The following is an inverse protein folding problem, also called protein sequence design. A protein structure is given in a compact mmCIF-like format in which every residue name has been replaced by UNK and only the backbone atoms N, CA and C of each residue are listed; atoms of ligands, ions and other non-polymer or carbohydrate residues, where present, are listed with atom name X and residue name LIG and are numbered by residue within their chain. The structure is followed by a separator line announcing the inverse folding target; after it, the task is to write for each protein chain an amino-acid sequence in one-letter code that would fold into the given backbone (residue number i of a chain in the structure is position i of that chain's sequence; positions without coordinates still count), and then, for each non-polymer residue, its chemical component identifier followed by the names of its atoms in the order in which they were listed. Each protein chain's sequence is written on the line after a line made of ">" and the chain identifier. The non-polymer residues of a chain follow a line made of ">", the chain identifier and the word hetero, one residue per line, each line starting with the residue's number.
data_IF_040893729009
#
_entry.id   IF_040893729009
#
_cell.length_a   1.000
_cell.length_b   1.000
_cell.length_c   1.000
_cell.angle_alpha   90.00
_cell.angle_beta   90.00
_cell.angle_gamma   90.00
#
_symmetry.space_group_name_H-M   'P 1'
#
loop_
_entity.id
_entity.type
_entity.pdbx_description
1 polymer ?
#
# COMPACT_ATOMS: atom_id res chain seq x y z
N UNK A 1 -5.78 9.76 19.44
CA UNK A 1 -6.89 9.35 18.38
C UNK A 1 -6.16 9.34 16.97
N UNK A 2 -6.02 8.38 16.51
CA UNK A 2 -4.98 7.70 15.05
C UNK A 2 -6.32 7.89 14.14
N UNK A 3 -5.91 8.33 12.91
CA UNK A 3 -6.62 8.87 11.78
C UNK A 3 -6.27 8.12 10.68
N UNK A 4 -6.61 7.16 10.02
CA UNK A 4 -5.98 6.20 9.54
C UNK A 4 -6.12 6.71 7.60
N UNK A 5 -7.16 7.07 7.44
CA UNK A 5 -7.05 7.78 6.11
C UNK A 5 -5.99 9.11 5.71
N UNK A 6 -6.03 9.74 7.01
CA UNK A 6 -5.04 10.67 6.82
C UNK A 6 -3.37 10.05 6.53
N UNK A 7 -2.74 9.16 7.50
CA UNK A 7 -1.60 8.49 7.65
C UNK A 7 -1.38 7.98 6.13
N UNK A 8 -2.50 6.81 5.88
CA UNK A 8 -2.36 6.72 4.48
C UNK A 8 -2.17 7.61 3.52
N UNK A 9 -2.59 8.82 3.17
CA UNK A 9 -2.38 9.42 1.99
C UNK A 9 -1.18 10.29 2.25
N UNK A 10 -0.48 10.73 3.31
CA UNK A 10 0.88 10.79 3.10
C UNK A 10 1.89 9.73 2.95
N UNK A 11 2.05 8.63 3.71
CA UNK A 11 2.50 7.37 3.20
C UNK A 11 2.69 7.24 1.93
N UNK A 12 1.55 7.28 1.27
CA UNK A 12 1.53 6.77 0.25
C UNK A 12 1.81 7.70 -0.89
N UNK A 13 1.71 9.10 -0.52
CA UNK A 13 2.41 10.47 -1.50
C UNK A 13 4.27 10.27 -1.75
N UNK A 14 4.39 9.82 -0.28
CA UNK A 14 5.14 9.60 -0.29
C UNK A 14 6.33 8.38 -0.87
N UNK A 15 5.62 7.48 -0.63
CA UNK A 15 5.62 6.48 -1.48
C UNK A 15 6.05 6.04 -2.58
N UNK A 16 5.34 6.78 -3.28
CA UNK A 16 4.70 7.48 -4.94
C UNK A 16 6.19 7.80 -5.21
N UNK A 17 6.17 8.86 -4.49
CA UNK A 17 7.59 10.14 -4.77
C UNK A 17 8.86 9.05 -4.68
N UNK A 18 9.20 8.23 -3.59
CA UNK A 18 10.27 7.35 -3.31
C UNK A 18 10.34 6.15 -4.55
N UNK A 19 9.00 5.36 -5.39
CA UNK A 19 9.43 4.86 -6.00
C UNK A 19 9.15 5.51 -7.69
N UNK A 20 8.88 6.94 -7.73
CA UNK A 20 9.10 7.50 -8.99
C UNK A 20 10.35 8.41 -9.31
N UNK A 21 11.48 8.43 -7.78
CA UNK A 21 12.63 8.52 -7.41
C UNK A 21 13.31 7.17 -8.44
N UNK A 22 12.91 6.58 -7.73
CA UNK A 22 13.60 4.93 -7.92
C UNK A 22 13.22 4.47 -9.59
N UNK A 23 11.97 4.72 -10.45
CA UNK A 23 11.99 4.40 -11.58
C UNK A 23 13.05 5.37 -12.32
N UNK A 24 12.57 6.57 -11.86
CA UNK A 24 13.86 7.26 -12.26
C UNK A 24 15.27 7.27 -12.24
N UNK A 25 15.62 6.63 -11.14
CA UNK A 25 16.81 6.27 -10.94
C UNK A 25 17.30 5.19 -11.54
N UNK A 26 16.48 4.25 -11.82
CA UNK A 26 16.51 3.29 -12.71
C UNK A 26 16.57 3.39 -14.09
N UNK A 27 16.13 4.00 -14.60
CA UNK A 27 15.61 5.15 -15.99
C UNK A 27 16.84 5.53 -16.16
N UNK A 28 17.97 6.43 -15.50
CA UNK A 28 19.03 7.11 -15.26
C UNK A 28 19.93 6.20 -14.87
N UNK A 29 19.97 5.13 -14.13
CA UNK A 29 21.23 4.46 -14.47
C UNK A 29 21.02 3.37 -15.92
N UNK A 30 19.90 3.14 -16.32
CA UNK A 30 19.98 2.64 -17.78
C UNK A 30 20.27 3.74 -18.97
N UNK A 31 20.05 4.75 -18.86
CA UNK A 31 20.31 6.07 -19.92
C UNK A 31 21.46 6.94 -19.41
N UNK A 32 22.00 7.05 -18.37
CA UNK A 32 23.36 7.82 -17.80
C UNK A 32 23.70 7.63 -16.71
N UNK A 33 24.93 6.74 -16.56
CA UNK A 33 25.56 6.74 -15.26
C UNK A 33 26.17 7.59 -14.31
N UNK A 34 24.85 9.00 -14.36
CA UNK A 34 25.79 9.76 -13.53
C UNK A 34 25.31 10.58 -12.05
N UNK A 35 24.35 9.49 -11.42
CA UNK A 35 23.58 9.70 -10.09
C UNK A 35 23.49 9.41 -9.58
N UNK A 36 24.18 8.61 -8.53
CA UNK A 36 24.48 7.54 -7.34
C UNK A 36 23.99 7.50 -6.36
N UNK A 37 23.59 8.86 -5.76
CA UNK A 37 22.89 9.26 -4.77
C UNK A 37 21.49 9.24 -4.59
N UNK A 38 20.84 8.24 -3.18
CA UNK A 38 19.47 8.27 -3.39
C UNK A 38 19.29 8.43 -1.74
N UNK A 39 19.40 9.73 -1.71
CA UNK A 39 19.39 10.79 -0.07
C UNK A 39 17.41 10.50 -0.49
N UNK A 40 17.00 9.27 -0.98
CA UNK A 40 15.30 9.51 -0.53
C UNK A 40 15.09 8.61 0.66
N UNK A 41 15.76 7.38 0.96
CA UNK A 41 15.66 6.41 1.61
C UNK A 41 15.96 7.37 3.32
N UNK A 42 16.60 8.23 3.28
CA UNK A 42 16.26 8.61 4.68
C UNK A 42 15.19 9.77 4.87
N UNK A 43 14.99 10.25 3.51
CA UNK A 43 13.36 10.96 4.15
C UNK A 43 12.11 9.86 4.14
N UNK A 44 12.24 9.04 3.69
CA UNK A 44 11.04 7.70 4.27
C UNK A 44 10.87 7.80 5.85
N UNK A 45 11.70 7.72 6.40
CA UNK A 45 11.74 7.15 8.00
C UNK A 45 11.69 8.28 8.72
N UNK A 46 12.46 9.24 8.66
CA UNK A 46 11.69 10.90 9.57
C UNK A 46 10.33 11.06 9.30
N UNK A 47 9.63 10.63 8.55
CA UNK A 47 8.37 11.07 8.69
C UNK A 47 7.84 9.62 9.41
N UNK A 48 8.08 8.72 9.36
CA UNK A 48 7.43 7.67 10.30
C UNK A 48 7.71 8.16 11.74
N UNK A 49 9.30 8.53 12.24
CA UNK A 49 9.02 8.92 13.46
C UNK A 49 8.42 10.03 13.80
N UNK A 50 8.54 11.23 12.48
CA UNK A 50 7.20 12.30 12.75
C UNK A 50 5.86 11.60 13.15
N UNK A 51 5.23 11.10 12.65
CA UNK A 51 4.16 10.90 12.70
C UNK A 51 3.82 9.79 14.05
N UNK A 52 4.36 8.52 14.26
CA UNK A 52 4.21 7.89 15.03
C UNK A 52 4.94 8.11 16.45
N UNK A 53 6.11 9.29 16.92
CA UNK A 53 6.65 9.11 17.95
C UNK A 53 6.07 10.49 18.39
N UNK A 54 5.99 11.60 17.46
CA UNK A 54 5.93 13.11 18.11
C UNK A 54 4.38 13.37 18.01
N UNK A 55 3.35 12.79 17.87
CA UNK A 55 2.09 13.22 17.63
C UNK A 55 2.00 15.05 17.02
N UNK A 56 2.74 14.88 16.37
CA UNK A 56 2.93 16.64 15.57
C UNK A 56 1.56 16.98 15.07
N UNK A 57 0.67 17.61 15.75
CA UNK A 57 -0.77 18.55 14.72
C UNK A 57 -0.47 19.23 13.33
N UNK A 58 0.36 19.70 13.81
CA UNK A 58 1.27 21.34 12.49
C UNK A 58 2.28 20.34 11.63
N UNK A 59 1.43 19.68 10.45
CA UNK A 59 2.60 19.15 9.53
C UNK A 59 2.87 19.89 8.58
N UNK A 60 1.99 20.46 7.79
CA UNK A 60 2.51 20.80 6.73
C UNK A 60 3.91 22.31 6.71
N UNK A 61 4.07 22.43 7.71
CA UNK A 61 5.37 23.08 7.79
C UNK A 61 6.77 22.08 7.59
N UNK A 62 6.14 20.99 8.02
CA UNK A 62 7.40 20.01 8.34
C UNK A 62 7.84 19.64 6.42
N UNK A 63 6.76 19.17 6.32
CA UNK A 63 7.15 18.98 4.47
C UNK A 63 7.78 19.67 4.04
N UNK A 64 8.02 21.22 4.50
CA UNK A 64 8.99 22.35 3.52
C UNK A 64 10.30 21.56 3.89
N UNK A 65 10.56 21.79 5.09
CA UNK A 65 11.48 21.84 6.45
C UNK A 65 11.98 20.72 5.16
N UNK A 66 11.98 19.47 5.42
CA UNK A 66 12.00 17.80 4.93
C UNK A 66 12.99 18.08 3.42
N UNK A 67 12.24 18.62 2.64
CA UNK A 67 12.63 18.52 1.06
C UNK A 67 14.05 19.34 0.99
N UNK A 68 14.32 20.78 1.89
CA UNK A 68 15.16 22.03 2.27
C UNK A 68 16.13 20.76 2.58
N UNK A 69 16.16 20.21 3.70
CA UNK A 69 16.59 19.25 4.91
C UNK A 69 17.67 18.14 3.49
N UNK A 70 16.84 17.58 3.34
CA UNK A 70 17.34 16.23 1.93
C UNK A 70 17.71 16.33 1.09
N UNK A 71 17.52 18.12 0.34
CA UNK A 71 18.12 18.81 -0.68
C UNK A 71 19.56 19.02 -0.69
N UNK A 72 19.22 19.71 0.50
CA UNK A 72 20.75 20.33 1.28
C UNK A 72 21.78 19.21 1.53
N UNK A 73 21.45 18.41 2.07
CA UNK A 73 21.75 17.18 2.46
C UNK A 73 22.78 16.88 0.99
N UNK A 74 21.74 16.53 -0.13
CA UNK A 74 22.65 15.46 -1.16
C UNK A 74 23.62 16.70 -1.49
N UNK A 75 22.95 17.65 -1.75
CA UNK A 75 24.24 18.93 -2.51
C UNK A 75 25.11 18.62 -1.49
N UNK A 76 25.24 18.94 -0.33
CA UNK A 76 26.30 18.92 0.78
C UNK A 76 27.03 17.48 0.33
N UNK A 77 26.50 16.68 0.40
CA UNK A 77 27.66 15.21 -0.37
C UNK A 77 28.30 15.31 -1.72
N UNK A 78 27.38 15.66 -2.22
CA UNK A 78 28.00 15.79 -3.97
C UNK A 78 29.23 17.06 -3.69
N UNK A 79 28.89 18.05 -3.00
CA UNK A 79 30.03 19.25 -2.80
C UNK A 79 31.12 18.79 -2.30
N UNK A 80 30.92 17.93 -0.73
CA UNK A 80 32.11 16.75 -0.46
C UNK A 80 33.15 16.07 -1.26
N UNK A 81 32.41 15.49 -2.31
CA UNK A 81 32.67 14.34 -3.31
C UNK A 81 33.82 15.23 -3.89
N UNK A 82 33.47 16.38 -4.63
CA UNK A 82 33.71 17.00 -5.63
C UNK A 82 35.01 17.65 -5.03
N UNK A 83 35.25 18.39 -3.70
CA UNK A 83 36.30 19.61 -3.05
C UNK A 83 37.21 18.40 -2.81
N UNK A 84 37.14 16.81 -2.13
CA UNK A 84 37.88 16.09 -1.51
C UNK A 84 38.59 15.80 -3.03
N UNK A 85 38.25 16.43 -4.29
CA UNK A 85 39.04 15.89 -5.66
C UNK A 85 39.24 13.93 -5.66
N UNK A 86 38.28 13.46 -5.35
CA UNK A 86 38.00 11.60 -5.42
C UNK A 86 37.38 11.50 -6.67
N UNK A 87 36.93 12.19 -7.41
CA UNK A 87 36.46 11.68 -8.57
C UNK A 87 37.35 11.62 -9.83
N UNK A 88 37.34 10.28 -10.80
CA UNK A 88 38.34 10.31 -11.81
C UNK A 88 37.51 9.24 -12.60
N UNK A 89 38.31 8.66 -13.70
CA UNK A 89 38.65 7.64 -14.39
C UNK A 89 39.20 6.30 -13.92
N UNK A 90 38.66 5.48 -13.20
CA UNK A 90 39.05 3.90 -13.43
C UNK A 90 39.23 2.83 -14.23
N UNK A 91 40.37 2.77 -14.56
CA UNK A 91 40.21 2.19 -15.75
C UNK A 91 40.00 0.34 -15.52
N UNK A 92 39.81 0.04 -14.06
CA UNK A 92 39.11 -1.25 -14.27
C UNK A 92 37.84 -1.41 -14.10
N UNK A 93 37.42 -0.27 -13.72
CA UNK A 93 35.93 -0.54 -14.02
C UNK A 93 34.96 0.28 -15.58
N UNK A 94 35.93 0.64 -16.03
CA UNK A 94 35.90 1.67 -17.33
C UNK A 94 35.06 2.44 -17.27
N UNK A 95 35.04 3.11 -16.14
CA UNK A 95 34.05 4.11 -15.66
C UNK A 95 34.67 5.42 -14.51
N UNK A 96 33.78 6.64 -14.77
CA UNK A 96 34.10 7.87 -14.17
C UNK A 96 33.59 7.32 -12.22
N UNK A 97 34.48 6.67 -11.22
CA UNK A 97 34.50 6.51 -9.67
C UNK A 97 35.57 7.21 -8.88
N UNK A 98 35.71 6.62 -7.63
CA UNK A 98 36.82 7.30 -7.09
C UNK A 98 38.22 6.71 -7.31
N UNK A 99 38.94 7.68 -8.01
CA UNK A 99 40.10 7.63 -8.05
C UNK A 99 41.09 6.88 -6.88
N UNK A 100 42.26 5.56 -7.48
CA UNK A 100 42.64 4.91 -6.62
C UNK A 100 42.18 4.45 -5.94
N UNK A 101 40.50 3.80 -6.80
CA UNK A 101 39.79 2.53 -5.77
C UNK A 101 40.96 1.44 -5.59
N UNK A 102 41.05 1.38 -3.86
CA UNK A 102 41.85 0.29 -3.46
C UNK A 102 43.12 0.96 -2.71
N UNK A 103 43.63 2.68 -2.61
CA UNK A 103 44.53 2.91 -1.14
C UNK A 103 43.65 3.14 -0.33
N UNK A 104 44.14 2.99 0.88
CA UNK A 104 43.55 2.81 2.62
C UNK A 104 42.80 3.85 2.62
N UNK A 105 43.23 5.28 2.80
CA UNK A 105 42.82 6.22 2.49
C UNK A 105 41.07 6.63 1.75
N UNK A 106 41.25 6.02 0.57
CA UNK A 106 40.54 6.01 -0.45
C UNK A 106 38.92 5.44 -0.37
N UNK A 107 39.48 4.16 0.38
CA UNK A 107 38.67 3.25 0.70
C UNK A 107 37.64 3.76 2.10
N UNK A 108 38.47 4.86 2.83
CA UNK A 108 37.55 5.77 3.95
C UNK A 108 36.58 6.28 3.90
N UNK A 109 36.86 6.95 2.67
CA UNK A 109 36.56 7.94 2.00
C UNK A 109 35.17 7.07 1.00
N UNK A 110 35.36 6.44 0.06
CA UNK A 110 34.31 5.87 -0.26
C UNK A 110 33.09 5.36 0.55
N UNK A 111 33.59 4.55 1.83
CA UNK A 111 33.29 3.74 2.55
C UNK A 111 31.94 5.11 3.70
N UNK A 112 32.51 6.05 3.91
CA UNK A 112 32.05 6.84 4.62
C UNK A 112 30.98 7.39 3.86
N UNK A 113 31.06 7.81 2.44
CA UNK A 113 30.37 8.62 1.48
C UNK A 113 29.29 7.73 1.14
N UNK A 114 29.86 6.98 0.21
CA UNK A 114 28.88 5.81 -0.29
C UNK A 114 28.12 5.00 0.80
N UNK A 115 28.61 4.28 1.95
CA UNK A 115 27.62 3.55 2.56
C UNK A 115 27.58 3.91 4.26
N UNK A 116 28.37 4.78 4.65
CA UNK A 116 28.14 5.68 5.99
C UNK A 116 26.56 5.97 6.55
N UNK A 117 26.25 6.58 5.05
CA UNK A 117 24.75 7.74 5.64
C UNK A 117 24.02 5.95 5.06
N UNK A 118 23.89 5.67 4.55
CA UNK A 118 22.91 4.21 4.47
C UNK A 118 22.70 3.85 5.53
N UNK A 119 23.33 3.40 6.43
CA UNK A 119 24.20 2.46 7.22
C UNK A 119 23.60 3.18 8.83
N UNK A 120 23.50 4.58 8.76
CA UNK A 120 23.36 5.32 9.31
C UNK A 120 21.61 5.92 9.37
N UNK A 121 21.31 5.78 8.09
CA UNK A 121 19.89 5.45 8.21
C UNK A 121 19.28 4.70 8.57
N UNK A 122 19.80 3.05 8.30
CA UNK A 122 19.13 1.65 8.66
C UNK A 122 19.09 1.66 10.33
N UNK A 123 19.99 2.47 10.63
CA UNK A 123 20.22 2.01 12.28
C UNK A 123 19.30 3.17 12.75
N UNK A 124 19.07 4.32 12.20
CA UNK A 124 17.87 5.82 12.96
C UNK A 124 16.58 4.69 12.18
N UNK A 125 16.31 3.82 11.47
CA UNK A 125 15.35 3.38 10.95
C UNK A 125 14.74 2.13 12.28
N UNK A 126 16.03 1.57 12.54
CA UNK A 126 15.85 0.27 13.71
C UNK A 126 15.26 0.74 14.73
N UNK A 127 15.92 2.25 14.78
CA UNK A 127 15.80 3.12 16.25
C UNK A 127 14.47 3.27 16.31
N UNK A 128 14.00 3.83 15.31
CA UNK A 128 12.50 4.30 15.28
C UNK A 128 11.18 3.14 14.97
N UNK A 129 11.64 2.30 14.58
CA UNK A 129 10.73 0.73 14.51
C UNK A 129 10.80 0.73 15.84
N UNK A 130 12.23 0.37 17.03
CA UNK A 130 11.78 -0.05 18.18
C UNK A 130 10.93 0.90 19.44
N UNK A 131 11.02 2.48 19.10
CA UNK A 131 10.42 3.12 19.50
C UNK A 131 8.86 2.70 19.54
N UNK A 132 8.76 2.83 17.95
CA UNK A 132 7.03 2.25 17.44
C UNK A 132 6.33 0.92 18.02
N UNK A 133 7.14 -0.12 18.00
CA UNK A 133 6.54 -1.15 19.10
C UNK A 133 6.92 -1.04 20.65
N UNK A 134 7.32 -0.37 21.05
CA UNK A 134 7.55 0.02 22.55
C UNK A 134 6.28 0.77 22.66
N UNK A 135 5.95 1.56 22.30
CA UNK A 135 4.82 2.40 22.39
C UNK A 135 3.81 1.74 21.88
N UNK A 136 3.37 1.30 20.74
CA UNK A 136 2.33 0.35 20.55
C UNK A 136 2.19 -1.09 21.36
N UNK A 137 2.57 -1.57 22.50
CA UNK A 137 2.83 -2.58 23.43
C UNK A 137 2.37 -2.01 24.63
N UNK A 138 2.85 -0.36 24.77
CA UNK A 138 2.39 0.81 25.64
C UNK A 138 1.21 0.81 25.95
N UNK A 139 0.62 0.83 24.72
CA UNK A 139 -0.94 0.88 24.55
C UNK A 139 -1.44 0.24 25.04
N UNK A 140 -1.54 -1.02 24.20
CA UNK A 140 -2.07 -2.27 24.45
C UNK A 140 -2.14 -2.85 25.52
N UNK A 141 -0.85 -2.45 26.76
CA UNK A 141 -0.93 -2.95 27.72
C UNK A 141 -2.29 -1.81 28.54
N UNK A 142 -2.40 -0.66 28.44
CA UNK A 142 -3.53 0.00 29.07
C UNK A 142 -4.74 0.17 28.30
N UNK A 143 -5.39 -0.50 27.09
CA UNK A 143 -6.26 -0.94 26.75
C UNK A 143 -6.53 -2.24 27.84
N UNK A 144 -5.69 -3.04 27.25
CA UNK A 144 -6.02 -4.13 28.35
C UNK A 144 -5.95 -4.43 29.75
N UNK A 145 -5.68 -3.61 30.52
CA UNK A 145 -6.18 -2.82 31.90
C UNK A 145 -7.35 -2.64 31.99
N UNK A 146 -7.85 -1.48 31.15
CA UNK A 146 -8.62 -0.63 31.01
C UNK A 146 -10.29 -1.69 31.12
N UNK A 147 -9.77 -2.84 29.88
CA UNK A 147 -10.48 -3.75 28.99
C UNK A 147 -10.78 -4.81 30.56
N UNK A 148 -9.50 -5.48 31.32
CA UNK A 148 -9.67 -5.74 32.93
C UNK A 148 -10.33 -5.87 33.53
N UNK A 149 -10.78 -3.81 34.17
CA UNK A 149 -11.27 -3.52 34.73
C UNK A 149 -13.00 -3.53 34.87
N UNK A 150 -13.36 -3.73 33.47
CA UNK A 150 -14.93 -3.26 32.95
C UNK A 150 -15.73 -4.59 33.28
N UNK A 151 -17.07 -4.42 33.80
CA UNK A 151 -17.67 -5.57 34.28
C UNK A 151 -17.84 -6.51 32.71
N UNK A 152 -18.10 -7.88 32.58
CA UNK A 152 -18.27 -8.45 31.38
C UNK A 152 -19.65 -8.47 30.42
N UNK A 153 -20.65 -7.53 30.89
CA UNK A 153 -21.72 -7.40 31.13
C UNK A 153 -21.74 -6.59 29.60
N UNK A 154 -20.63 -5.31 29.85
CA UNK A 154 -20.71 -4.22 28.53
C UNK A 154 -19.46 -4.54 27.33
N UNK A 155 -18.86 -5.82 27.60
CA UNK A 155 -17.74 -6.30 26.57
C UNK A 155 -18.55 -6.69 25.32
N UNK A 156 -19.69 -6.71 25.01
CA UNK A 156 -20.13 -7.54 23.86
C UNK A 156 -20.64 -6.65 22.82
N UNK A 157 -20.45 -5.27 22.98
CA UNK A 157 -20.90 -4.27 21.93
C UNK A 157 -19.66 -3.51 21.22
N UNK A 158 -17.98 -3.83 22.03
CA UNK A 158 -16.83 -2.90 21.76
C UNK A 158 -16.16 -3.72 20.29
N UNK A 159 -15.55 -2.95 19.72
CA UNK A 159 -15.09 -3.22 18.44
C UNK A 159 -13.23 -3.91 19.04
N UNK A 160 -13.08 -4.56 20.33
CA UNK A 160 -11.74 -4.82 20.30
C UNK A 160 -10.78 -5.93 19.35
N UNK A 161 -11.74 -6.54 19.17
CA UNK A 161 -11.10 -7.44 17.89
C UNK A 161 -10.38 -7.57 16.82
N UNK A 162 -10.91 -6.18 16.16
CA UNK A 162 -10.67 -5.23 15.21
C UNK A 162 -9.33 -4.90 14.82
N UNK A 163 -8.99 -4.27 16.39
CA UNK A 163 -8.20 -3.66 16.72
C UNK A 163 -6.37 -4.52 16.33
N UNK A 164 -6.51 -6.24 16.75
CA UNK A 164 -5.53 -6.37 17.03
C UNK A 164 -4.80 -7.31 15.58
N UNK A 165 -5.98 -7.49 14.74
CA UNK A 165 -5.31 -7.69 13.33
C UNK A 165 -4.67 -6.04 12.68
N UNK A 166 -5.65 -5.61 12.82
CA UNK A 166 -5.11 -4.11 12.05
C UNK A 166 -3.46 -3.58 12.53
N UNK A 167 -3.52 -3.66 13.71
CA UNK A 167 -2.20 -3.09 14.38
C UNK A 167 -1.01 -3.96 13.93
N UNK A 168 -1.28 -5.71 14.59
CA UNK A 168 -0.19 -6.36 13.87
C UNK A 168 -0.10 -6.41 12.13
N UNK A 169 -0.65 -6.36 11.68
CA UNK A 169 -0.74 -6.11 9.94
C UNK A 169 0.29 -4.38 9.61
N UNK A 170 -0.23 -3.73 10.47
CA UNK A 170 0.73 -2.49 10.38
C UNK A 170 2.17 -2.27 10.99
N UNK A 171 2.40 -3.18 11.98
CA UNK A 171 3.61 -3.59 12.44
C UNK A 171 4.53 -4.14 11.59
N UNK A 172 3.80 -5.40 10.97
CA UNK A 172 4.76 -6.36 10.19
C UNK A 172 5.00 -5.78 8.98
N UNK A 173 3.89 -4.83 8.29
CA UNK A 173 4.65 -3.81 7.41
C UNK A 173 5.61 -2.43 7.46
N UNK A 174 5.36 -2.11 8.83
CA UNK A 174 6.49 -1.18 9.17
C UNK A 174 7.90 -1.77 8.99
N UNK A 175 7.88 -2.78 9.80
CA UNK A 175 8.99 -3.80 9.29
C UNK A 175 9.84 -4.39 8.85
N UNK A 176 9.15 -4.14 7.73
CA UNK A 176 9.87 -4.11 6.16
C UNK A 176 10.86 -3.05 5.58
N UNK A 177 10.59 -2.01 5.88
CA UNK A 177 10.86 -0.70 5.17
C UNK A 177 12.52 -1.10 5.71
N UNK A 178 13.24 -0.70 6.78
CA UNK A 178 14.18 -1.26 7.13
C UNK A 178 15.28 -1.93 6.55
N UNK A 179 14.21 -3.10 6.71
CA UNK A 179 15.02 -4.81 5.85
C UNK A 179 14.98 -4.75 3.95
N UNK A 180 14.20 -3.96 3.90
CA UNK A 180 14.74 -4.14 2.19
C UNK A 180 15.63 -3.12 1.66
N UNK A 181 16.20 -1.94 2.48
CA UNK A 181 17.44 -1.43 1.77
C UNK A 181 19.13 -2.38 2.47
N UNK A 182 18.65 -2.65 3.81
CA UNK A 182 19.41 -3.82 4.53
C UNK A 182 19.77 -4.89 3.47
N UNK A 183 18.55 -5.42 2.83
CA UNK A 183 19.59 -6.83 2.03
C UNK A 183 19.77 -6.36 0.88
N UNK A 184 19.13 -5.29 0.26
CA UNK A 184 19.79 -4.53 -0.90
C UNK A 184 21.46 -4.36 -0.76
N UNK A 185 21.63 -3.63 -0.36
CA UNK A 185 23.17 -2.72 0.07
C UNK A 185 23.48 -3.59 0.65
N UNK A 186 23.38 -4.65 1.65
CA UNK A 186 24.41 -5.69 2.01
C UNK A 186 25.65 -6.29 1.44
N UNK A 187 25.24 -6.96 0.17
CA UNK A 187 25.59 -7.42 -1.22
C UNK A 187 26.33 -6.35 -1.75
N UNK A 188 26.67 -4.77 -2.15
CA UNK A 188 27.32 -4.35 -2.48
C UNK A 188 28.07 -3.32 -1.46
N UNK A 189 28.06 -3.43 -0.09
CA UNK A 189 29.08 -3.36 0.68
C UNK A 189 29.92 -4.42 0.85
N UNK A 190 29.31 -5.81 1.15
CA UNK A 190 29.95 -6.44 0.92
C UNK A 190 31.17 -6.59 0.03
N UNK A 191 30.95 -6.86 -0.98
CA UNK A 191 31.48 -6.96 -2.49
C UNK A 191 32.94 -5.85 -2.19
N UNK A 192 32.21 -4.67 -1.98
CA UNK A 192 33.78 -3.95 -1.89
C UNK A 192 34.69 -3.74 -0.92
N UNK A 193 33.87 -4.23 0.23
CA UNK A 193 34.99 -4.80 1.42
C UNK A 193 36.01 -5.99 0.62
N UNK A 194 35.09 -6.95 0.13
CA UNK A 194 35.92 -7.77 -0.28
C UNK A 194 37.29 -7.49 -1.19
N UNK A 195 36.39 -6.91 -2.51
CA UNK A 195 37.26 -6.22 -3.40
C UNK A 195 38.58 -5.76 -2.54
N UNK A 196 38.36 -4.90 -2.02
CA UNK A 196 39.41 -3.83 -1.24
C UNK A 196 40.77 -5.11 -0.33
N UNK A 197 40.28 -5.93 0.03
CA UNK A 197 41.12 -6.84 0.91
C UNK A 197 41.64 -7.99 -0.27
N UNK A 198 41.23 -8.67 -1.25
CA UNK A 198 41.48 -9.13 -2.25
C UNK A 198 42.05 -9.28 -3.14
N UNK A 199 42.18 -7.61 -4.09
CA UNK A 199 42.61 -6.82 -4.99
C UNK A 199 42.11 -7.20 -6.27
N UNK A 200 41.15 -8.33 -6.33
CA UNK A 200 40.46 -8.78 -7.22
C UNK A 200 38.52 -8.77 -7.24
N UNK A 201 38.14 -8.61 -8.25
CA UNK A 201 36.77 -8.81 -8.43
C UNK A 201 36.28 -9.98 -8.90
N UNK A 202 35.65 -10.71 -8.19
CA UNK A 202 35.12 -12.17 -8.46
C UNK A 202 33.96 -12.20 -9.50
N UNK A 203 34.02 -12.65 -10.17
CA UNK A 203 32.34 -12.24 -11.43
C UNK A 203 31.04 -12.30 -10.15
N UNK A 204 31.53 -13.57 -9.74
CA UNK A 204 29.92 -14.20 -9.02
C UNK A 204 29.64 -13.13 -8.47
N UNK A 205 30.80 -12.99 -7.49
CA UNK A 205 29.99 -11.25 -6.00
C UNK A 205 29.60 -10.46 -7.44
N UNK A 206 29.97 -9.74 -8.12
CA UNK A 206 29.78 -8.29 -9.06
C UNK A 206 28.29 -8.88 -9.37
N UNK A 207 28.05 -10.32 -9.76
CA UNK A 207 26.52 -10.48 -10.63
C UNK A 207 25.47 -10.41 -8.84
N UNK A 208 26.44 -10.34 -7.71
CA UNK A 208 25.41 -10.76 -6.38
C UNK A 208 25.19 -9.17 -6.26
N UNK A 209 25.71 -8.07 -6.76
CA UNK A 209 25.70 -6.70 -6.32
C UNK A 209 24.04 -6.20 -7.18
N UNK A 210 24.72 -6.93 -8.32
CA UNK A 210 23.25 -6.48 -9.53
C UNK A 210 22.17 -6.70 -9.31
N UNK A 211 21.94 -8.16 -8.73
CA UNK A 211 20.94 -9.13 -8.10
C UNK A 211 20.38 -7.89 -6.85
N UNK A 212 21.30 -7.86 -6.09
CA UNK A 212 20.84 -6.99 -4.96
C UNK A 212 20.05 -5.54 -5.23
N UNK A 213 20.65 -4.58 -5.71
CA UNK A 213 20.32 -3.75 -6.56
C UNK A 213 19.05 -3.89 -7.19
N UNK A 214 18.59 -5.06 -8.20
CA UNK A 214 16.99 -5.66 -8.74
C UNK A 214 16.39 -5.64 -7.83
N UNK A 215 16.74 -6.61 -6.54
CA UNK A 215 16.22 -6.78 -5.73
C UNK A 215 15.55 -5.71 -5.06
N UNK A 216 16.43 -4.69 -4.83
CA UNK A 216 15.62 -3.27 -3.61
C UNK A 216 14.00 -2.57 -5.01
N UNK A 217 14.54 -2.61 -6.25
CA UNK A 217 13.40 -2.44 -6.78
C UNK A 217 11.87 -2.78 -6.73
N UNK A 218 12.04 -4.31 -6.55
CA UNK A 218 11.24 -5.44 -5.99
C UNK A 218 10.54 -5.42 -4.56
N UNK A 219 11.64 -5.46 -3.80
CA UNK A 219 11.16 -5.58 -2.14
C UNK A 219 10.74 -4.33 -1.66
N UNK A 220 11.00 -2.59 -2.70
CA UNK A 220 10.18 -1.74 -2.06
C UNK A 220 8.48 -1.85 -3.29
N UNK A 221 8.70 -2.35 -4.43
CA UNK A 221 7.38 -2.78 -4.93
C UNK A 221 6.25 -3.55 -4.00
N UNK A 222 6.87 -4.40 -3.30
CA UNK A 222 6.28 -5.71 -2.90
C UNK A 222 5.52 -4.94 -1.55
N UNK A 223 6.94 -4.29 -0.71
CA UNK A 223 6.26 -3.12 0.65
C UNK A 223 5.42 -2.13 0.32
N UNK A 224 4.83 -1.56 -0.98
CA UNK A 224 4.01 -0.48 -1.37
C UNK A 224 2.63 -1.61 -1.66
N UNK A 225 2.82 -2.78 -2.54
CA UNK A 225 1.59 -3.37 -2.77
C UNK A 225 1.09 -3.81 -2.00
N UNK A 226 1.52 -3.91 -0.20
CA UNK A 226 0.79 -3.86 1.04
C UNK A 226 0.22 -3.08 1.32
N UNK A 227 0.19 -1.62 0.83
CA UNK A 227 -0.31 -0.24 1.53
C UNK A 227 -1.76 -0.65 1.48
N UNK A 228 -2.14 -0.43 2.69
CA UNK A 228 -3.97 -0.29 2.74
C UNK A 228 -4.17 1.19 1.21
N UNK A 229 -4.14 1.76 1.45
CA UNK A 229 -4.32 2.96 0.20
C UNK A 229 -4.40 2.11 -1.11
N UNK A 230 -3.21 1.36 -2.18
CA UNK A 230 -3.07 0.80 -2.66
C UNK A 230 -3.56 -0.41 -2.24
N UNK A 231 -4.35 -1.36 -1.69
CA UNK A 231 -5.27 -1.96 -1.53
C UNK A 231 -6.86 -1.69 -1.91
N UNK A 232 -6.56 -0.29 -1.52
CA UNK A 232 -8.39 0.02 -1.22
C UNK A 232 -8.24 0.78 -3.13
N UNK A 233 -7.89 1.62 -3.41
CA UNK A 233 -7.55 1.35 -4.68
C UNK A 233 -7.57 0.34 -6.07
N UNK A 234 -6.58 -0.07 -5.84
CA UNK A 234 -6.87 -1.74 -6.36
C UNK A 234 -8.43 -1.86 -6.36
N UNK A 235 -9.31 -2.17 -5.28
CA UNK A 235 -10.44 -2.96 -5.23
C UNK A 235 -11.59 -1.96 -5.66
N UNK A 236 -12.02 -0.28 -5.51
CA UNK A 236 -12.22 0.31 -6.18
C UNK A 236 -11.71 -0.22 -7.94
N UNK A 237 -10.84 -0.09 -8.14
CA UNK A 237 -10.49 0.04 -9.57
C UNK A 237 -10.80 -1.50 -10.10
N UNK A 238 -10.86 -2.24 -9.38
CA UNK A 238 -11.23 -4.14 -9.68
C UNK A 238 -12.95 -3.62 -9.43
N UNK A 239 -13.69 -3.10 -8.46
CA UNK A 239 -14.60 -3.15 -8.62
C UNK A 239 -15.66 -2.29 -10.07
N UNK A 240 -14.54 -1.16 -10.11
CA UNK A 240 -15.42 -0.29 -11.02
C UNK A 240 -15.26 -1.11 -12.42
N UNK A 241 -13.87 -1.89 -12.73
CA UNK A 241 -13.77 -2.97 -13.96
C UNK A 241 -14.68 -3.72 -13.86
N UNK A 242 -15.09 -4.41 -12.68
CA UNK A 242 -16.38 -5.59 -12.88
C UNK A 242 -17.68 -5.03 -13.13
N UNK A 243 -17.70 -3.38 -12.41
CA UNK A 243 -19.64 -2.95 -13.11
C UNK A 243 -19.37 -2.80 -14.39
N UNK A 244 -18.16 -2.20 -14.79
CA UNK A 244 -17.88 -1.81 -16.27
C UNK A 244 -18.37 -2.79 -16.95
N UNK A 245 -17.73 -4.67 -17.08
CA UNK A 245 -17.74 -5.10 -17.80
C UNK A 245 -19.04 -6.39 -17.93
N UNK A 246 -19.28 -6.50 -16.30
CA UNK A 246 -20.08 -7.16 -15.93
C UNK A 246 -21.77 -6.85 -16.33
N UNK A 247 -21.87 -5.33 -16.00
CA UNK A 247 -23.23 -4.76 -16.07
C UNK A 247 -23.60 -5.12 -17.72
N UNK A 248 -22.17 -4.33 -18.29
CA UNK A 248 -22.55 -4.87 -19.84
C UNK A 248 -22.86 -6.05 -20.61
N UNK A 249 -21.85 -7.01 -20.19
CA UNK A 249 -22.35 -8.88 -20.68
C UNK A 249 -23.94 -8.61 -20.39
N UNK A 250 -24.09 -8.55 -18.55
CA UNK A 250 -25.51 -9.01 -18.10
C UNK A 250 -26.75 -8.32 -18.78
N UNK A 251 -26.46 -6.94 -19.33
CA UNK A 251 -27.44 -6.48 -20.00
C UNK A 251 -27.60 -6.44 -21.55
N UNK A 252 -26.36 -7.06 -22.21
CA UNK A 252 -26.46 -7.33 -23.97
C UNK A 252 -27.12 -8.98 -23.62
N UNK A 253 -26.63 -9.70 -22.46
CA UNK A 253 -26.77 -11.17 -22.82
C UNK A 253 -27.86 -11.48 -21.77
N UNK A 254 -29.30 -10.96 -21.56
CA UNK A 254 -29.49 -10.89 -20.45
C UNK A 254 -30.18 -12.69 -20.06
N UNK A 255 -30.32 -13.72 -20.91
CA UNK A 255 -30.75 -15.11 -20.77
C UNK A 255 -28.97 -15.96 -20.60
N UNK A 256 -27.83 -14.95 -20.19
CA UNK A 256 -26.32 -16.29 -20.43
C UNK A 256 -26.32 -15.29 -18.62
N UNK A 257 -26.77 -14.40 -18.11
CA UNK A 257 -26.01 -14.07 -17.18
C UNK A 257 -26.24 -14.72 -15.99
N UNK A 258 -25.08 -15.90 -14.96
CA UNK A 258 -24.98 -16.77 -14.38
C UNK A 258 -25.13 -15.82 -12.65
N UNK A 259 -24.90 -14.89 -12.18
CA UNK A 259 -25.64 -14.23 -11.37
C UNK A 259 -27.12 -14.03 -11.29
N UNK A 260 -27.67 -14.00 -12.28
CA UNK A 260 -28.93 -13.87 -12.64
C UNK A 260 -29.82 -14.74 -11.80
N UNK A 261 -29.09 -16.26 -12.31
CA UNK A 261 -29.42 -17.25 -11.49
C UNK A 261 -29.50 -17.52 -10.66
N UNK A 262 -28.02 -17.42 -9.87
CA UNK A 262 -28.30 -17.17 -8.76
C UNK A 262 -29.10 -16.44 -8.02
N UNK A 263 -29.01 -15.39 -7.87
CA UNK A 263 -30.43 -14.23 -7.75
C UNK A 263 -31.49 -14.40 -7.47
N UNK A 264 -32.04 -15.18 -8.95
CA UNK A 264 -33.32 -15.89 -8.71
C UNK A 264 -33.51 -17.29 -7.96
N UNK A 265 -32.43 -17.96 -8.00
CA UNK A 265 -32.62 -19.21 -7.24
C UNK A 265 -32.75 -18.67 -5.57
N UNK A 266 -31.88 -17.63 -5.05
CA UNK A 266 -31.82 -16.86 -3.67
C UNK A 266 -33.15 -16.73 -3.30
N UNK A 267 -33.93 -16.01 -4.63
CA UNK A 267 -35.19 -15.16 -4.56
C UNK A 267 -36.57 -16.67 -4.45
N UNK A 268 -36.41 -17.56 -5.24
CA UNK A 268 -37.27 -19.12 -4.62
C UNK A 268 -37.38 -19.03 -3.69
N UNK A 269 -35.79 -19.45 -3.15
CA UNK A 269 -35.43 -20.05 -1.66
C UNK A 269 -36.45 -19.22 -0.49
N UNK A 270 -35.94 -18.17 -0.98
CA UNK A 270 -36.73 -17.05 0.35
C UNK A 270 -38.14 -16.78 -0.54
N UNK A 271 -38.91 -17.32 -1.57
CA UNK A 271 -40.49 -17.64 -1.37
C UNK A 271 -40.87 -18.71 -1.08
N UNK A 272 -40.12 -20.06 -0.83
CA UNK A 272 -40.07 -21.23 -0.38
C UNK A 272 -40.28 -20.92 0.80
N UNK A 273 -41.46 -20.82 1.14
CA UNK A 273 -42.28 -20.87 3.11
C UNK A 273 -41.91 -21.64 4.19
N UNK A 274 -40.28 -22.52 3.52
CA UNK A 274 -39.72 -23.22 4.41
C UNK A 274 -39.07 -22.41 5.55
N UNK A 275 -39.01 -20.88 5.22
CA UNK A 275 -37.61 -20.02 5.71
C UNK A 275 -38.67 -19.46 6.95
N UNK A 276 -40.00 -19.77 7.45
CA UNK A 276 -40.39 -18.95 7.93
C UNK A 276 -40.41 -19.08 9.96
N UNK A 277 -39.68 -20.25 10.04
CA UNK A 277 -39.01 -21.00 11.15
C UNK A 277 -37.54 -20.33 11.10
N UNK A 278 -36.61 -19.49 10.41
CA UNK A 278 -35.40 -18.98 10.58
C UNK A 278 -35.68 -17.25 10.70
N UNK A 279 -37.20 -16.79 10.16
CA UNK A 279 -37.52 -15.18 10.69
C UNK A 279 -37.95 -15.40 12.05
N UNK A 280 -38.70 -16.52 12.97
CA UNK A 280 -38.49 -16.54 13.83
C UNK A 280 -37.83 -16.65 15.34
N UNK A 281 -36.21 -16.76 14.66
CA UNK A 281 -35.25 -16.64 15.65
C UNK A 281 -34.90 -15.47 15.41
N UNK A 282 -34.63 -14.66 14.52
CA UNK A 282 -34.38 -13.09 14.22
C UNK A 282 -35.10 -12.11 15.02
N UNK A 283 -36.41 -12.53 15.42
CA UNK A 283 -37.31 -11.12 15.49
C UNK A 283 -37.03 -11.01 16.86
N UNK A 284 -36.66 -12.44 17.88
CA UNK A 284 -36.19 -12.69 19.44
C UNK A 284 -35.09 -11.43 19.61
N UNK A 285 -34.41 -11.20 18.54
CA UNK A 285 -32.94 -10.33 19.17
C UNK A 285 -33.12 -8.78 18.64
N UNK A 286 -34.27 -8.50 17.77
CA UNK A 286 -34.25 -6.98 17.81
C UNK A 286 -35.15 -6.48 18.71
N UNK A 287 -36.41 -7.51 19.72
CA UNK A 287 -36.68 -6.71 20.75
C UNK A 287 -35.84 -6.45 21.89
N UNK A 288 -34.85 -7.13 21.82
CA UNK A 288 -33.85 -6.72 22.90
C UNK A 288 -33.31 -5.67 22.94
N UNK A 289 -33.39 -4.83 21.56
CA UNK A 289 -31.79 -3.71 20.92
C UNK A 289 -32.96 -2.47 20.94
N UNK A 290 -34.25 -2.39 21.36
CA UNK A 290 -34.92 -1.06 21.18
C UNK A 290 -34.68 -0.38 22.39
N UNK A 291 -34.09 -0.70 23.50
CA UNK A 291 -34.51 -0.54 24.97
C UNK A 291 -32.75 0.24 25.09
N UNK A 292 -31.80 0.78 24.07
CA UNK A 292 -30.98 1.22 24.78
C UNK A 292 -30.17 2.50 23.71
N UNK A 293 -31.79 2.71 22.88
CA UNK A 293 -31.09 4.51 22.08
C UNK A 293 -31.28 5.67 23.16
N UNK A 294 -30.59 6.15 23.64
CA UNK A 294 -30.15 6.98 24.64
C UNK A 294 -29.50 7.82 23.82
N UNK A 295 -30.00 9.26 23.18
CA UNK A 295 -29.07 10.13 22.68
C UNK A 295 -27.39 9.87 22.53
N UNK A 296 -27.15 10.20 21.71
CA UNK A 296 -26.12 11.38 21.17
C UNK A 296 -25.95 11.56 19.51
N UNK A 297 -25.99 13.08 19.30
CA UNK A 297 -24.75 13.36 18.50
C UNK A 297 -25.04 13.97 17.09
N UNK A 298 -25.58 14.24 16.19
CA UNK A 298 -25.78 14.64 14.91
C UNK A 298 -23.80 14.23 14.29
N UNK A 299 -23.98 13.68 13.44
CA UNK A 299 -23.07 13.62 12.16
C UNK A 299 -23.56 13.67 10.82
N UNK A 300 -23.06 14.29 10.08
CA UNK A 300 -23.96 15.29 9.11
C UNK A 300 -23.64 13.48 8.00
N UNK A 301 -24.37 13.10 6.86
CA UNK A 301 -24.62 12.06 5.95
C UNK A 301 -24.70 12.64 4.82
N UNK A 302 -24.22 13.95 4.59
CA UNK A 302 -24.28 14.48 3.12
C UNK A 302 -23.62 13.79 1.70
N UNK A 303 -22.41 12.85 2.26
CA UNK A 303 -21.98 12.55 0.87
C UNK A 303 -22.27 11.17 0.46
N UNK A 304 -23.40 10.32 1.06
CA UNK A 304 -23.79 8.89 -0.11
C UNK A 304 -25.46 9.33 -0.41
N UNK A 305 -25.85 10.15 0.13
CA UNK A 305 -27.16 10.80 -1.08
C UNK A 305 -27.30 10.81 -2.52
N UNK A 306 -26.11 11.36 -2.85
CA UNK A 306 -25.71 12.06 -3.80
C UNK A 306 -26.11 11.64 -5.24
N UNK A 307 -26.13 10.08 -5.51
CA UNK A 307 -26.05 8.97 -6.44
C UNK A 307 -27.51 8.44 -6.69
N UNK A 308 -28.75 8.77 -5.34
CA UNK A 308 -29.85 8.01 -5.79
C UNK A 308 -31.31 8.51 -5.53
N UNK A 309 -31.05 10.02 -6.26
CA UNK A 309 -32.08 10.67 -5.87
C UNK A 309 -32.35 11.27 -7.16
N UNK A 310 -32.46 10.88 -8.06
CA UNK A 310 -33.17 11.29 -9.57
C UNK A 310 -33.21 10.35 -10.76
N UNK A 311 -33.98 10.08 -10.12
CA UNK A 311 -35.36 8.83 -11.47
C UNK A 311 -36.54 8.42 -10.69
N UNK A 312 -37.40 9.22 -9.55
CA UNK A 312 -38.65 8.72 -9.49
C UNK A 312 -39.60 10.03 -9.80
N UNK A 313 -39.86 10.35 -11.31
CA UNK A 313 -40.60 11.02 -11.62
C UNK A 313 -40.81 10.89 -13.25
N UNK A 314 -41.70 10.12 -13.13
CA UNK A 314 -42.25 9.63 -14.34
C UNK A 314 -43.91 8.87 -14.41
N UNK A 315 -44.70 9.82 -14.80
CA UNK A 315 -45.65 9.85 -15.05
C UNK A 315 -46.12 8.37 -15.66
N UNK A 316 -47.58 7.88 -14.88
CA UNK A 316 -48.47 6.38 -15.51
C UNK A 316 -49.82 7.42 -16.89
N UNK A 317 -48.71 6.90 -17.81
CA UNK A 317 -49.19 6.93 -19.09
C UNK A 317 -49.74 5.51 -19.75
N UNK A 318 -50.99 5.40 -19.97
CA UNK A 318 -51.59 4.05 -20.74
C UNK A 318 -50.85 3.70 -22.10
N UNK A 319 -49.66 2.86 -21.97
CA UNK A 319 -48.87 2.39 -23.15
C UNK A 319 -49.71 0.77 -23.41
N UNK A 320 -50.76 1.10 -24.37
CA UNK A 320 -51.04 -0.46 -24.95
C UNK A 320 -50.24 -1.08 -25.59
N UNK A 321 -49.84 -2.49 -25.04
CA UNK A 321 -48.61 -3.68 -25.34
C UNK A 321 -49.52 -3.74 -26.64
N UNK A 322 -49.06 -3.77 -28.20
CA UNK A 322 -49.11 -4.36 -29.25
C UNK A 322 -48.02 -5.27 -28.45
N UNK A 323 -48.05 -6.61 -28.57
CA UNK A 323 -46.57 -7.53 -28.57
C UNK A 323 -46.75 -7.78 -30.26
N UNK A 324 -45.70 -7.32 -30.11
CA UNK A 324 -44.89 -7.53 -31.91
C UNK A 324 -44.14 -8.73 -31.39
N UNK A 325 -44.68 -9.67 -31.99
CA UNK A 325 -43.96 -11.00 -32.20
C UNK A 325 -42.73 -11.03 -33.23
N UNK A 326 -42.01 -10.07 -33.04
CA UNK A 326 -40.46 -10.55 -33.87
C UNK A 326 -39.82 -11.18 -33.24
N UNK A 327 -39.77 -12.88 -34.18
CA UNK A 327 -38.65 -13.31 -33.44
C UNK A 327 -37.06 -12.56 -33.84
N UNK A 328 -36.92 -12.31 -32.91
CA UNK A 328 -35.89 -11.17 -32.28
C UNK A 328 -33.98 -12.56 -32.50
N UNK A 329 -33.20 -12.81 -33.18
CA UNK A 329 -32.16 -13.45 -33.22
C UNK A 329 -31.56 -13.14 -32.45
N UNK A 330 -31.34 -14.30 -31.38
CA UNK A 330 -30.48 -13.75 -30.29
C UNK A 330 -29.28 -14.10 -30.27
N UNK A 331 -28.59 -12.85 -30.57
CA UNK A 331 -27.24 -12.96 -30.58
C UNK A 331 -26.46 -13.04 -29.73
N UNK A 332 -25.95 -14.64 -30.16
CA UNK A 332 -24.60 -15.04 -29.47
C UNK A 332 -23.52 -14.43 -29.31
N UNK A 333 -23.01 -14.11 -27.99
CA UNK A 333 -21.63 -13.58 -27.72
C UNK A 333 -20.43 -14.51 -28.62
N UNK A 334 -19.72 -13.71 -29.26
CA UNK A 334 -18.31 -14.14 -29.76
C UNK A 334 -17.55 -14.84 -28.91
N UNK A 335 -16.75 -15.93 -28.76
CA UNK A 335 -15.84 -16.92 -27.93
C UNK A 335 -14.76 -16.04 -26.79
N UNK A 336 -14.58 -14.91 -27.83
CA UNK A 336 -13.58 -14.03 -26.77
C UNK A 336 -14.10 -13.27 -25.97
N UNK A 337 -15.42 -13.06 -26.04
CA UNK A 337 -16.32 -11.94 -25.15
C UNK A 337 -16.74 -13.15 -24.08
N UNK A 338 -17.15 -14.26 -24.16
CA UNK A 338 -17.54 -15.32 -23.44
C UNK A 338 -16.15 -15.65 -22.42
N UNK A 339 -15.11 -15.92 -22.99
CA UNK A 339 -13.84 -15.97 -22.26
C UNK A 339 -12.96 -14.60 -21.36
N UNK A 340 -13.31 -13.31 -21.79
CA UNK A 340 -12.95 -12.54 -21.47
C UNK A 340 -14.20 -12.27 -20.19
N UNK A 341 -15.43 -12.48 -20.39
CA UNK A 341 -16.02 -12.71 -18.93
C UNK A 341 -16.02 -13.82 -17.98
N UNK A 342 -15.52 -14.90 -18.04
CA UNK A 342 -15.16 -16.03 -17.48
C UNK A 342 -13.69 -15.85 -16.53
N UNK A 343 -13.05 -15.43 -17.28
CA UNK A 343 -11.79 -14.64 -16.74
C UNK A 343 -12.09 -13.58 -15.70
N UNK A 344 -12.92 -13.05 -16.15
CA UNK A 344 -13.27 -11.50 -15.13
C UNK A 344 -13.74 -12.24 -14.07
N UNK A 345 -14.97 -13.32 -14.06
CA UNK A 345 -15.65 -13.39 -12.82
C UNK A 345 -14.76 -14.51 -11.75
N UNK A 346 -13.56 -15.20 -12.45
CA UNK A 346 -12.58 -16.22 -11.98
C UNK A 346 -11.83 -15.51 -11.13
N UNK A 347 -11.48 -14.22 -11.83
CA UNK A 347 -10.15 -13.46 -11.34
C UNK A 347 -10.63 -12.16 -10.27
N UNK A 348 -11.80 -11.83 -10.49
CA UNK A 348 -12.34 -10.77 -9.87
C UNK A 348 -13.46 -11.12 -8.84
N UNK A 349 -14.06 -12.10 -8.42
CA UNK A 349 -15.20 -12.92 -7.95
C UNK A 349 -14.62 -12.37 -6.14
N UNK A 350 -15.58 -12.13 -5.67
CA UNK A 350 -14.79 -12.02 -3.96
C UNK A 350 -14.54 -13.79 -3.46
N UNK A 351 -13.93 -13.27 -2.68
CA UNK A 351 -13.14 -14.58 -1.74
C UNK A 351 -14.28 -15.02 -0.93
#
# INVERSE_FOLDING_TARGET
>A
MYYPNLADRISFRLGFAASFCDIGYSGHLLVLFFWNTTPGFFCGYMNLHLIFANEYKYRYYFEKYYYIIVFSFALFLSILYITANMGGYDDSESACWYLNSGQEYNLIWQWITLFGWIYASILYCAIVIIMVIRKLRSVKKEVNNVIGSLPTFQLAGYPTIINKTVVSFVVRRVMWYPVAPLVAQFFGSFVETYTYVNRVVPYPLSLLVFIGLSLQGLLNALVFSQDIAVTRAFQAVKLHWWLANVNYYESHYPHRSYNKAIFDEFNMIEKSNDFTGLKSLNRNQTDATKNSVVNDGIINDDIINGIIVDNVDSNNNHINNRVNNNNNLVLQPSFLEWLRYMLLIKFFSAP
#
